data_IF_184127069786
#
_entry.id   IF_184127069786
#
_cell.length_a   1.000
_cell.length_b   1.000
_cell.length_c   1.000
_cell.angle_alpha   90.00
_cell.angle_beta   90.00
_cell.angle_gamma   90.00
#
_symmetry.space_group_name_H-M   'P 1'
#
loop_
_entity.id
_entity.type
_entity.pdbx_description
1 polymer ?
#
# COMPACT_ATOMS: atom_id res chain seq x y z
N UNK A 1 -27.09 -55.76 23.03
CA UNK A 1 -28.43 -55.96 21.98
C UNK A 1 -28.00 -54.34 22.18
N UNK A 2 -28.10 -54.19 20.83
CA UNK A 2 -28.11 -53.04 19.64
C UNK A 2 -27.20 -51.82 20.13
N UNK A 3 -26.04 -51.62 19.13
CA UNK A 3 -25.90 -50.54 19.25
C UNK A 3 -26.63 -49.60 17.97
N UNK A 4 -26.39 -48.52 18.20
CA UNK A 4 -27.00 -47.38 17.12
C UNK A 4 -26.17 -45.91 17.19
N UNK A 5 -25.05 -45.56 16.04
CA UNK A 5 -24.23 -45.14 16.28
C UNK A 5 -25.68 -43.74 15.66
N UNK A 6 -25.19 -42.33 16.16
CA UNK A 6 -25.61 -41.37 15.10
C UNK A 6 -24.57 -40.45 14.84
N UNK A 7 -23.71 -40.23 13.82
CA UNK A 7 -22.63 -39.45 12.94
C UNK A 7 -23.60 -38.49 12.30
N UNK A 8 -24.04 -37.71 12.74
CA UNK A 8 -24.01 -36.80 11.69
C UNK A 8 -24.56 -35.24 12.58
N UNK A 9 -24.18 -33.68 11.62
CA UNK A 9 -23.48 -33.79 10.43
C UNK A 9 -22.51 -32.45 10.87
N UNK A 10 -21.05 -32.64 10.80
CA UNK A 10 -19.94 -31.38 10.78
C UNK A 10 -20.29 -30.68 9.53
N UNK A 11 -21.71 -29.53 9.67
CA UNK A 11 -21.52 -28.22 8.93
C UNK A 11 -20.50 -27.08 9.30
N UNK A 12 -19.40 -27.78 8.75
CA UNK A 12 -18.03 -26.65 8.71
C UNK A 12 -18.71 -25.37 8.50
N UNK A 13 -19.29 -24.35 9.43
CA UNK A 13 -19.40 -23.00 8.80
C UNK A 13 -17.93 -22.60 8.62
N UNK A 14 -17.63 -22.42 7.32
CA UNK A 14 -16.07 -21.84 6.78
C UNK A 14 -16.16 -20.33 7.53
N UNK A 15 -15.30 -19.83 8.11
CA UNK A 15 -15.54 -17.99 7.90
C UNK A 15 -15.79 -17.35 6.60
N UNK A 16 -16.94 -16.97 6.67
CA UNK A 16 -17.26 -16.63 4.84
C UNK A 16 -16.16 -15.10 5.01
N UNK A 17 -15.14 -15.65 3.99
CA UNK A 17 -14.63 -14.95 2.90
C UNK A 17 -15.23 -13.76 2.65
N UNK A 18 -14.43 -12.31 2.80
CA UNK A 18 -14.98 -10.79 2.23
C UNK A 18 -15.98 -10.53 2.42
N UNK A 19 -15.73 -9.68 3.78
CA UNK A 19 -16.73 -8.47 3.50
C UNK A 19 -15.46 -7.19 3.66
N UNK A 20 -14.88 -6.67 2.72
CA UNK A 20 -14.34 -5.91 2.31
C UNK A 20 -15.00 -4.29 1.74
N UNK A 21 -16.37 -4.50 2.31
CA UNK A 21 -17.09 -3.21 2.32
C UNK A 21 -17.26 -2.45 3.33
N UNK A 22 -16.13 -1.62 3.31
CA UNK A 22 -15.82 -0.24 4.81
C UNK A 22 -17.31 0.16 4.46
N UNK A 23 -17.88 0.23 6.10
CA UNK A 23 -19.18 1.28 5.94
C UNK A 23 -19.40 2.54 5.50
N UNK A 24 -18.27 3.46 4.93
CA UNK A 24 -18.22 4.24 4.47
C UNK A 24 -17.57 4.35 3.29
N UNK A 25 -18.76 4.78 2.34
CA UNK A 25 -18.89 5.44 0.62
C UNK A 25 -18.17 6.51 0.53
N UNK A 26 -17.34 6.66 -0.21
CA UNK A 26 -16.84 7.75 -0.48
C UNK A 26 -17.70 8.99 -1.29
N UNK A 27 -18.94 8.41 -1.87
CA UNK A 27 -20.07 9.81 -1.85
C UNK A 27 -20.41 10.88 -0.72
N UNK A 28 -20.36 9.34 0.22
CA UNK A 28 -20.79 9.67 1.82
C UNK A 28 -20.45 10.67 2.35
N UNK A 29 -18.82 10.16 2.00
CA UNK A 29 -17.80 11.12 2.89
C UNK A 29 -17.85 12.81 1.66
N UNK A 30 -17.74 12.84 1.03
CA UNK A 30 -17.80 13.67 -0.37
C UNK A 30 -19.04 14.36 0.39
N UNK A 31 -20.36 14.07 0.55
CA UNK A 31 -21.14 14.51 0.45
C UNK A 31 -21.23 15.72 1.75
N UNK A 32 -20.77 15.07 2.55
CA UNK A 32 -20.73 15.37 4.23
C UNK A 32 -19.64 16.58 4.63
N UNK A 33 -19.08 16.56 3.79
CA UNK A 33 -17.38 17.46 3.89
C UNK A 33 -17.79 18.35 2.59
N UNK A 34 -19.65 18.73 2.15
CA UNK A 34 -19.53 19.62 1.17
C UNK A 34 -18.63 19.84 0.21
N UNK A 35 -18.01 18.74 0.00
CA UNK A 35 -17.25 19.26 -1.70
C UNK A 35 -17.92 18.66 -2.81
N UNK A 36 -17.72 19.23 -4.10
CA UNK A 36 -18.59 19.23 -5.49
C UNK A 36 -18.43 17.54 -6.12
N UNK A 37 -17.50 17.11 -5.62
CA UNK A 37 -17.43 15.71 -6.54
C UNK A 37 -16.43 15.12 -5.39
N UNK A 38 -16.37 13.72 -5.76
CA UNK A 38 -15.11 12.12 -5.13
C UNK A 38 -13.62 12.92 -5.26
N UNK A 39 -13.80 13.26 -6.98
CA UNK A 39 -12.22 13.93 -7.32
C UNK A 39 -11.69 14.86 -6.46
N UNK A 40 -12.71 16.04 -5.93
CA UNK A 40 -12.14 16.66 -4.38
C UNK A 40 -11.06 16.26 -3.64
N UNK A 41 -11.69 14.79 -2.97
CA UNK A 41 -10.93 14.51 -1.91
C UNK A 41 -9.53 14.16 -1.62
N UNK A 42 -9.02 14.13 -3.00
CA UNK A 42 -7.70 14.16 -3.26
C UNK A 42 -6.73 15.28 -2.92
N UNK A 43 -7.62 16.23 -2.94
CA UNK A 43 -6.95 17.81 -3.09
C UNK A 43 -7.12 18.06 -1.71
N UNK A 44 -7.95 17.91 -1.24
CA UNK A 44 -8.97 17.87 0.33
C UNK A 44 -7.71 17.32 0.93
N UNK A 45 -7.38 16.38 0.96
CA UNK A 45 -6.39 15.32 1.52
C UNK A 45 -4.85 16.06 1.59
N UNK A 46 -4.43 16.73 0.32
CA UNK A 46 -3.16 17.04 0.40
C UNK A 46 -3.04 18.62 1.42
N UNK A 47 -3.94 19.23 1.35
CA UNK A 47 -4.43 20.69 1.92
C UNK A 47 -3.33 20.50 3.31
N UNK A 48 -2.51 21.43 3.27
CA UNK A 48 -1.38 21.90 4.72
C UNK A 48 -2.72 21.53 5.91
N UNK A 49 -3.82 22.02 5.73
CA UNK A 49 -5.13 22.07 6.87
C UNK A 49 -5.33 20.58 7.43
N UNK A 50 -5.20 19.85 6.47
CA UNK A 50 -5.23 18.22 6.82
C UNK A 50 -3.83 17.50 6.94
N UNK A 51 -3.04 17.75 5.97
CA UNK A 51 -1.98 17.06 5.59
C UNK A 51 -0.82 16.76 6.94
N UNK A 52 -0.68 18.21 7.58
CA UNK A 52 0.24 18.09 8.53
C UNK A 52 0.20 17.78 9.92
N UNK A 53 -1.66 17.59 10.36
CA UNK A 53 -2.08 16.76 11.64
C UNK A 53 -1.83 15.33 11.04
N UNK A 54 -2.24 14.70 9.80
CA UNK A 54 -1.92 13.88 9.05
C UNK A 54 -0.92 13.15 9.54
N UNK A 55 0.34 13.93 9.17
CA UNK A 55 1.49 13.51 8.98
C UNK A 55 2.35 13.49 9.97
N UNK A 56 2.06 14.02 11.08
CA UNK A 56 2.29 13.73 12.89
C UNK A 56 1.72 12.93 13.06
N UNK A 57 0.56 12.65 12.79
CA UNK A 57 -0.14 11.31 13.53
C UNK A 57 0.40 10.22 13.08
N UNK A 58 0.93 10.12 11.73
CA UNK A 58 0.87 8.69 10.73
C UNK A 58 2.70 8.82 11.59
N UNK A 59 3.70 9.23 12.14
CA UNK A 59 4.85 9.27 12.24
C UNK A 59 4.98 8.94 13.73
N UNK A 60 4.14 9.51 14.48
CA UNK A 60 3.84 9.63 15.89
C UNK A 60 3.33 7.77 16.27
N UNK A 61 1.96 7.68 15.32
CA UNK A 61 1.72 5.98 15.22
C UNK A 61 1.90 5.84 14.20
N UNK A 62 2.91 4.71 14.06
CA UNK A 62 3.56 4.55 12.61
C UNK A 62 2.22 2.91 12.29
N UNK A 63 1.14 4.03 11.14
CA UNK A 63 0.38 3.29 10.71
C UNK A 63 0.69 1.45 9.69
N UNK A 64 1.43 0.49 10.07
CA UNK A 64 2.16 -0.33 9.72
C UNK A 64 1.12 -1.16 9.02
N UNK A 65 0.92 -1.93 8.17
CA UNK A 65 0.16 -2.96 7.82
C UNK A 65 -0.05 -4.22 9.49
N UNK A 66 -1.48 -4.20 9.54
CA UNK A 66 -2.01 -5.08 10.70
C UNK A 66 -1.89 -4.23 11.93
N UNK A 67 -1.94 -3.20 11.77
CA UNK A 67 -2.06 -2.48 12.94
C UNK A 67 -3.87 -2.09 12.68
N UNK A 68 -4.27 -2.22 14.13
CA UNK A 68 -5.84 -2.16 13.81
C UNK A 68 -6.27 -1.20 14.47
N UNK A 69 -6.95 0.27 14.21
CA UNK A 69 -7.41 1.46 14.75
C UNK A 69 -8.77 1.70 15.50
N UNK A 70 -9.21 1.92 16.29
CA UNK A 70 -10.94 2.69 16.65
C UNK A 70 -11.25 3.84 16.00
N UNK A 71 -12.62 3.58 15.74
CA UNK A 71 -13.53 3.05 16.34
C UNK A 71 -13.67 2.15 15.41
N UNK A 72 -14.84 1.03 15.60
CA UNK A 72 -14.90 0.00 14.80
C UNK A 72 -16.36 -0.33 14.05
N UNK A 73 -17.17 1.19 14.46
CA UNK A 73 -19.28 0.82 14.63
C UNK A 73 -18.87 2.37 14.44
N UNK A 74 -20.47 2.28 13.54
CA UNK A 74 -20.86 3.90 13.16
C UNK A 74 -21.32 4.93 14.73
N UNK A 75 -21.10 3.95 15.53
CA UNK A 75 -21.77 4.62 16.74
C UNK A 75 -20.65 5.01 17.51
N UNK A 76 -19.77 4.59 17.95
CA UNK A 76 -18.75 5.18 18.14
C UNK A 76 -17.93 6.26 17.30
N UNK A 77 -18.14 5.98 15.79
CA UNK A 77 -18.22 6.89 15.31
C UNK A 77 -18.95 8.72 15.52
N UNK A 78 -19.79 8.47 16.07
CA UNK A 78 -20.61 9.37 16.09
C UNK A 78 -19.98 10.19 17.43
N UNK A 79 -19.93 9.18 18.39
CA UNK A 79 -19.85 9.60 20.08
C UNK A 79 -18.58 10.84 19.50
N UNK A 80 -17.10 9.96 18.64
CA UNK A 80 -16.41 10.50 18.79
C UNK A 80 -15.99 11.87 18.01
N UNK A 81 -17.22 12.17 17.21
CA UNK A 81 -17.76 13.28 16.38
C UNK A 81 -18.29 13.87 16.99
N UNK A 82 -19.17 14.08 17.94
CA UNK A 82 -19.73 14.93 18.96
C UNK A 82 -18.92 15.40 20.42
N UNK A 83 -18.22 14.32 20.56
CA UNK A 83 -16.78 15.07 21.60
C UNK A 83 -15.92 15.84 20.89
N UNK A 84 -15.61 15.68 19.35
CA UNK A 84 -14.75 16.84 18.93
C UNK A 84 -15.82 18.18 18.75
N UNK A 85 -16.95 17.85 18.22
CA UNK A 85 -17.72 19.10 18.32
C UNK A 85 -17.72 19.69 19.53
N UNK A 86 -17.89 19.16 20.66
CA UNK A 86 -17.84 20.08 21.80
C UNK A 86 -16.83 20.43 22.13
N UNK A 87 -15.63 19.76 21.86
CA UNK A 87 -14.01 20.56 21.95
C UNK A 87 -14.06 21.40 21.01
N UNK A 88 -14.76 21.99 19.90
CA UNK A 88 -14.79 23.24 18.94
C UNK A 88 -15.48 24.29 19.49
N UNK A 89 -16.35 23.81 19.98
CA UNK A 89 -17.28 24.97 20.57
C UNK A 89 -17.34 25.63 21.79
N UNK A 90 -17.01 24.79 22.35
CA UNK A 90 -16.51 25.91 23.83
C UNK A 90 -15.74 26.59 24.36
N UNK A 91 -14.82 27.16 23.24
CA UNK A 91 -13.66 28.02 23.11
C UNK A 91 -12.53 28.37 24.52
N UNK A 92 -12.59 27.12 25.15
CA UNK A 92 -11.48 26.44 25.82
C UNK A 92 -10.36 25.73 25.03
N UNK A 93 -9.12 26.45 25.92
CA UNK A 93 -8.13 25.37 25.08
C UNK A 93 -7.99 24.18 25.18
N UNK A 94 -8.22 23.13 24.30
CA UNK A 94 -8.61 22.06 24.40
C UNK A 94 -6.74 21.14 24.12
N UNK A 95 -6.58 20.11 25.59
CA UNK A 95 -5.35 19.61 26.08
C UNK A 95 -4.74 19.24 23.84
N UNK A 96 -5.27 19.09 22.83
CA UNK A 96 -4.90 19.06 21.44
C UNK A 96 -4.22 20.21 20.85
N UNK A 97 -4.38 21.29 21.79
CA UNK A 97 -4.05 22.78 20.76
C UNK A 97 -2.68 22.64 21.00
N UNK A 98 -2.05 22.38 22.13
CA UNK A 98 -0.51 22.46 22.07
C UNK A 98 0.27 21.17 22.72
N UNK A 99 0.22 20.33 22.26
CA UNK A 99 0.60 18.95 22.98
C UNK A 99 1.95 18.62 23.23
N UNK A 100 2.22 18.30 24.64
CA UNK A 100 3.53 18.51 25.12
C UNK A 100 3.95 16.71 24.53
N UNK A 101 5.68 16.38 24.98
CA UNK A 101 5.96 15.53 24.84
C UNK A 101 5.38 14.05 25.66
N UNK A 102 4.92 14.88 26.95
CA UNK A 102 4.47 14.16 27.55
C UNK A 102 3.18 13.43 27.75
N UNK A 103 2.08 14.52 26.94
CA UNK A 103 1.03 14.26 26.50
C UNK A 103 1.26 12.80 25.26
N UNK A 104 2.08 12.83 24.53
CA UNK A 104 2.33 12.05 23.52
C UNK A 104 2.63 10.44 24.18
N UNK A 105 3.32 10.69 25.48
CA UNK A 105 3.46 9.32 25.98
C UNK A 105 2.37 8.70 26.64
N UNK A 106 1.35 9.71 27.26
CA UNK A 106 0.18 9.00 27.89
C UNK A 106 -0.79 8.39 27.09
N UNK A 107 -0.82 8.90 25.45
CA UNK A 107 -1.68 8.48 24.96
C UNK A 107 -1.75 7.41 24.06
N UNK A 108 -3.04 6.68 24.13
CA UNK A 108 -3.45 5.58 23.44
C UNK A 108 -3.84 5.90 21.90
N UNK A 109 -3.83 5.39 21.40
CA UNK A 109 -3.95 5.19 19.64
C UNK A 109 -5.47 5.87 19.25
N UNK A 110 -6.90 5.97 20.41
CA UNK A 110 -7.91 6.94 20.01
C UNK A 110 -7.30 8.05 20.58
N UNK A 111 -6.56 8.42 21.79
CA UNK A 111 -5.99 10.48 21.57
C UNK A 111 -5.62 10.46 20.62
N UNK A 112 -4.45 9.75 20.37
CA UNK A 112 -3.98 10.40 19.01
C UNK A 112 -4.51 10.97 17.41
N UNK A 113 -6.03 9.98 17.04
CA UNK A 113 -7.10 9.53 16.37
C UNK A 113 -7.68 10.88 16.88
N UNK A 114 -8.18 11.33 18.03
CA UNK A 114 -9.07 12.53 18.58
C UNK A 114 -8.24 13.82 18.34
N UNK A 115 -6.83 13.58 18.57
CA UNK A 115 -6.10 15.07 17.98
C UNK A 115 -6.09 15.13 16.76
N UNK A 116 -5.80 14.13 15.97
CA UNK A 116 -5.54 14.22 14.36
C UNK A 116 -7.00 14.98 13.39
N UNK A 117 -8.13 14.50 14.40
CA UNK A 117 -9.58 14.93 13.45
C UNK A 117 -9.58 16.46 14.36
N UNK A 118 -8.92 16.28 15.68
CA UNK A 118 -9.58 18.10 16.08
C UNK A 118 -8.33 19.00 15.82
N UNK A 119 -7.64 18.91 15.37
CA UNK A 119 -6.55 19.94 14.96
C UNK A 119 -6.90 20.13 13.54
N UNK A 120 -6.93 18.98 12.62
CA UNK A 120 -7.42 19.20 10.96
C UNK A 120 -8.70 20.01 10.97
N UNK A 121 -9.98 19.29 11.86
CA UNK A 121 -11.31 20.32 12.13
C UNK A 121 -10.90 21.69 12.45
N UNK A 122 -10.07 21.60 13.56
CA UNK A 122 -9.84 23.58 13.53
C UNK A 122 -8.54 24.42 12.84
N UNK A 123 -7.53 23.80 11.88
CA UNK A 123 -7.28 24.45 11.10
C UNK A 123 -8.31 25.00 9.61
N UNK A 124 -9.18 23.64 8.99
CA UNK A 124 -10.38 23.75 8.32
C UNK A 124 -11.01 24.48 9.05
N UNK A 125 -11.56 25.07 9.78
CA UNK A 125 -11.87 26.00 10.11
C UNK A 125 -11.51 27.28 10.21
N UNK A 126 -10.60 27.87 10.15
CA UNK A 126 -9.79 29.64 9.40
C UNK A 126 -10.37 29.49 8.66
N UNK A 127 -9.96 31.20 8.12
CA UNK A 127 -10.49 32.01 7.78
C UNK A 127 -9.52 31.22 6.50
N UNK A 128 -11.44 31.22 4.95
CA UNK A 128 -10.34 30.88 3.54
C UNK A 128 -10.11 29.48 3.30
N UNK A 129 -10.82 28.66 4.42
CA UNK A 129 -10.69 26.96 4.82
C UNK A 129 -11.78 26.60 4.17
N UNK A 130 -12.15 25.50 4.31
CA UNK A 130 -12.85 24.39 3.83
C UNK A 130 -14.26 24.65 4.86
N UNK A 131 -14.23 24.50 6.02
CA UNK A 131 -15.37 24.63 7.15
C UNK A 131 -15.60 26.14 7.69
N UNK A 132 -14.97 27.06 7.51
CA UNK A 132 -14.46 28.40 8.17
C UNK A 132 -16.10 28.61 7.86
N UNK A 133 -17.05 29.10 7.08
CA UNK A 133 -17.94 29.32 6.84
C UNK A 133 -19.05 28.66 8.42
N UNK A 134 -19.32 27.05 8.13
CA UNK A 134 -19.66 26.30 9.25
C UNK A 134 -19.66 26.63 10.53
N UNK A 135 -18.19 27.08 10.87
CA UNK A 135 -17.67 27.52 12.26
C UNK A 135 -18.12 29.07 12.51
N UNK A 136 -18.45 29.64 11.70
CA UNK A 136 -18.82 30.88 12.08
C UNK A 136 -19.50 31.02 13.07
N UNK A 137 -19.34 31.86 14.27
CA UNK A 137 -20.71 32.44 14.95
C UNK A 137 -21.89 31.94 14.77
N UNK A 138 -22.31 33.13 13.66
CA UNK A 138 -23.80 33.50 13.65
C UNK A 138 -24.20 31.80 12.94
N UNK A 139 -23.78 30.89 12.10
CA UNK A 139 -24.31 29.85 11.66
C UNK A 139 -24.32 28.91 12.90
N UNK A 140 -23.62 28.77 14.01
CA UNK A 140 -23.41 28.12 15.12
C UNK A 140 -24.93 28.50 16.07
N UNK A 141 -25.41 29.49 15.86
CA UNK A 141 -26.66 30.20 16.65
C UNK A 141 -27.70 29.57 16.25
N UNK A 142 -28.19 28.57 15.22
CA UNK A 142 -29.15 28.25 14.66
C UNK A 142 -29.00 26.45 14.08
N UNK A 143 -29.98 25.69 14.61
CA UNK A 143 -29.89 24.14 14.63
C UNK A 143 -29.19 23.41 13.14
N UNK A 144 -30.06 24.62 12.44
CA UNK A 144 -29.26 24.19 10.34
C UNK A 144 -27.91 24.13 10.50
N UNK A 145 -26.96 25.35 11.12
CA UNK A 145 -25.78 25.32 10.86
C UNK A 145 -25.29 24.09 11.74
N UNK A 146 -25.30 24.35 13.09
CA UNK A 146 -24.87 23.00 14.12
C UNK A 146 -25.02 21.97 13.31
N UNK A 147 -26.27 21.61 12.69
CA UNK A 147 -25.98 19.88 11.81
C UNK A 147 -24.77 19.98 10.30
N UNK A 148 -24.71 21.22 10.15
CA UNK A 148 -23.79 21.16 9.01
C UNK A 148 -22.22 21.29 9.26
N UNK A 149 -22.11 21.60 10.48
CA UNK A 149 -20.60 21.53 11.05
C UNK A 149 -20.52 20.61 11.74
N UNK A 150 -21.64 19.77 12.13
CA UNK A 150 -21.33 18.36 12.82
C UNK A 150 -21.24 17.21 11.46
N UNK A 151 -21.94 17.60 10.15
CA UNK A 151 -21.98 16.69 9.37
C UNK A 151 -20.35 16.93 8.48
N UNK A 152 -19.79 17.97 8.56
CA UNK A 152 -18.31 18.22 7.95
C UNK A 152 -17.61 17.50 9.03
N UNK A 153 -17.70 17.55 10.48
CA UNK A 153 -16.72 16.70 11.33
C UNK A 153 -16.80 15.70 10.91
N UNK A 154 -17.72 14.48 10.99
CA UNK A 154 -18.34 13.78 10.99
C UNK A 154 -17.89 12.92 9.50
N UNK A 155 -18.06 13.38 8.44
CA UNK A 155 -16.96 13.11 7.09
C UNK A 155 -15.91 13.14 7.30
N UNK A 156 -15.01 14.34 7.77
CA UNK A 156 -13.37 14.66 8.28
C UNK A 156 -13.16 13.28 8.81
N UNK A 157 -13.62 12.83 10.28
CA UNK A 157 -13.58 11.45 10.80
C UNK A 157 -13.89 9.98 9.97
N UNK A 158 -14.63 10.20 9.09
CA UNK A 158 -14.56 9.41 7.95
C UNK A 158 -13.80 9.17 6.90
N UNK A 159 -13.44 9.87 6.64
CA UNK A 159 -11.89 10.19 5.85
C UNK A 159 -10.78 9.88 6.72
N UNK A 160 -10.82 10.36 7.88
CA UNK A 160 -9.57 9.64 8.80
C UNK A 160 -9.12 8.52 8.28
N UNK A 161 -10.63 7.59 8.80
CA UNK A 161 -10.96 5.92 8.95
C UNK A 161 -9.96 5.16 8.07
N UNK A 162 -10.60 5.68 6.72
CA UNK A 162 -10.31 5.43 5.63
C UNK A 162 -9.32 5.54 5.07
N UNK A 163 -8.63 6.49 5.43
CA UNK A 163 -7.10 6.55 5.52
C UNK A 163 -6.04 5.30 5.65
N UNK A 164 -6.51 5.45 7.40
CA UNK A 164 -5.64 4.77 8.17
C UNK A 164 -5.69 3.57 7.91
N UNK A 165 -6.84 2.93 7.40
CA UNK A 165 -7.25 1.93 6.92
C UNK A 165 -6.89 1.43 5.47
N UNK A 166 -6.32 2.48 4.65
CA UNK A 166 -5.77 2.67 3.44
C UNK A 166 -4.25 2.48 3.65
N UNK A 167 -3.88 3.02 4.19
CA UNK A 167 -2.35 2.09 5.29
C UNK A 167 -1.97 1.05 5.69
N UNK A 168 -2.97 0.82 6.45
CA UNK A 168 -3.10 -0.65 7.68
C UNK A 168 -3.30 -1.85 6.77
N UNK A 169 -4.13 -1.77 5.78
CA UNK A 169 -5.01 -3.17 5.07
C UNK A 169 -5.13 -3.17 3.76
N UNK A 170 -4.70 -2.06 2.99
CA UNK A 170 -4.82 -2.23 1.45
C UNK A 170 -3.35 -1.82 0.80
N UNK A 171 -3.13 -2.17 -0.52
CA UNK A 171 -2.13 -1.76 -1.23
C UNK A 171 -1.96 0.21 -1.78
N UNK A 172 -0.85 0.48 -1.37
CA UNK A 172 -1.16 1.95 -1.30
C UNK A 172 -1.79 2.38 -2.56
N UNK A 173 -2.96 3.07 -2.33
CA UNK A 173 -3.53 4.14 -3.20
C UNK A 173 -2.43 5.35 -4.19
N UNK A 174 -3.12 5.31 -5.21
CA UNK A 174 -2.48 7.05 -5.80
C UNK A 174 -2.35 8.02 -4.73
N UNK A 175 -3.51 8.44 -3.78
CA UNK A 175 -3.34 9.52 -2.52
C UNK A 175 -2.54 8.96 -1.68
N UNK A 176 -2.09 7.89 -1.37
CA UNK A 176 -1.32 7.75 -0.23
C UNK A 176 0.32 7.94 -1.00
N UNK A 177 0.58 7.23 -1.92
CA UNK A 177 1.64 7.54 -2.98
C UNK A 177 1.71 9.18 -3.45
N UNK A 178 1.17 10.14 -3.55
CA UNK A 178 0.91 11.63 -3.54
C UNK A 178 1.54 12.24 -2.31
N UNK A 179 0.73 11.76 -0.87
CA UNK A 179 0.96 12.27 0.38
C UNK A 179 2.33 11.64 0.52
N UNK A 180 3.06 10.80 0.47
CA UNK A 180 4.40 10.24 0.37
C UNK A 180 5.10 10.86 0.05
N UNK A 181 5.07 11.12 -1.43
CA UNK A 181 5.96 11.79 -2.02
C UNK A 181 5.93 13.56 -1.52
N UNK A 182 4.89 14.31 -1.31
CA UNK A 182 5.01 15.28 -0.73
C UNK A 182 5.64 15.60 1.00
N UNK A 183 5.41 14.82 1.55
CA UNK A 183 5.72 14.21 2.74
C UNK A 183 6.08 13.00 3.24
N UNK A 184 7.59 12.15 2.77
CA UNK A 184 8.20 11.00 3.06
C UNK A 184 7.76 10.84 4.76
N UNK A 185 7.57 9.56 5.03
CA UNK A 185 7.82 9.09 6.22
C UNK A 185 9.00 9.15 6.80
N UNK A 186 8.89 9.87 8.13
CA UNK A 186 10.19 9.83 8.97
C UNK A 186 11.29 8.73 9.26
N UNK A 187 10.42 7.58 9.15
CA UNK A 187 11.31 6.27 9.15
C UNK A 187 10.87 5.66 8.28
N UNK A 188 12.36 5.31 7.26
CA UNK A 188 11.13 4.82 5.14
C UNK A 188 11.02 3.08 6.02
N UNK A 189 11.94 2.58 6.96
CA UNK A 189 11.15 1.21 7.12
C UNK A 189 10.15 1.11 7.38
N UNK A 190 9.13 1.87 7.76
CA UNK A 190 7.90 1.87 8.26
C UNK A 190 6.97 2.24 6.81
N UNK A 191 7.33 3.00 5.96
CA UNK A 191 6.49 4.17 4.67
C UNK A 191 5.59 3.00 4.42
N UNK A 192 4.29 3.31 4.73
CA UNK A 192 3.34 2.36 3.57
C UNK A 192 3.81 1.87 2.31
N UNK A 193 4.51 2.14 1.10
CA UNK A 193 4.97 2.35 0.37
C UNK A 193 6.10 1.23 0.42
N UNK A 194 5.91 -0.31 -0.63
CA UNK A 194 7.12 -1.42 -0.39
C UNK A 194 8.26 -0.70 -1.12
N UNK A 195 8.17 -0.44 -1.87
CA UNK A 195 9.10 0.54 -2.76
C UNK A 195 10.45 0.78 -1.83
N UNK A 196 9.70 1.88 -1.11
CA UNK A 196 10.39 2.89 0.05
C UNK A 196 11.46 1.61 0.87
N UNK A 197 10.27 0.80 1.41
CA UNK A 197 10.97 0.01 2.46
C UNK A 197 12.19 -1.09 1.89
N UNK A 198 11.75 -1.48 0.91
CA UNK A 198 12.98 -2.46 0.14
C UNK A 198 14.02 -1.48 0.02
N UNK A 199 13.82 -0.38 -1.06
CA UNK A 199 15.25 0.35 -1.14
C UNK A 199 15.95 0.72 0.21
N UNK A 200 15.24 0.94 1.01
CA UNK A 200 15.67 1.14 2.64
C UNK A 200 16.78 0.05 3.03
N UNK A 201 15.57 -1.20 3.04
CA UNK A 201 16.60 -2.56 3.85
C UNK A 201 17.29 -2.66 2.25
N UNK A 202 17.63 -2.87 1.25
CA UNK A 202 18.83 -2.62 0.64
C UNK A 202 19.82 -1.60 0.67
N UNK A 203 19.76 -0.17 0.83
CA UNK A 203 20.73 0.59 1.45
C UNK A 203 21.24 0.53 2.75
N UNK A 204 20.80 -0.48 2.94
CA UNK A 204 21.11 -0.74 4.91
C UNK A 204 21.98 -2.47 4.66
N UNK A 205 21.71 -3.30 3.75
CA UNK A 205 22.54 -4.54 3.44
C UNK A 205 23.97 -4.15 2.75
N UNK A 206 25.02 -4.51 3.95
CA UNK A 206 26.32 -4.60 2.94
C UNK A 206 25.99 -5.57 1.44
N UNK A 207 27.03 -5.19 0.41
CA UNK A 207 27.22 -5.79 -0.93
C UNK A 207 27.21 -7.26 -0.54
N UNK A 208 28.44 -7.16 0.23
CA UNK A 208 28.82 -8.95 0.54
C UNK A 208 27.50 -9.50 0.85
N UNK A 209 26.55 -9.48 1.52
CA UNK A 209 25.32 -9.91 1.94
C UNK A 209 24.66 -10.00 0.71
N UNK A 210 24.08 -9.01 0.13
CA UNK A 210 22.98 -8.81 -1.14
C UNK A 210 24.24 -10.26 -2.32
N UNK A 211 25.13 -9.67 -2.69
CA UNK A 211 25.35 -10.38 -3.40
C UNK A 211 25.46 -12.41 -2.51
N UNK A 212 25.44 -12.47 -1.54
CA UNK A 212 25.10 -13.96 -0.99
C UNK A 212 23.81 -14.03 -1.31
N UNK A 213 22.95 -12.84 -1.16
CA UNK A 213 21.18 -13.44 -1.00
C UNK A 213 20.95 -13.80 -2.05
N UNK A 214 21.54 -12.59 -3.76
CA UNK A 214 21.28 -12.66 -4.88
C UNK A 214 21.63 -14.03 -5.89
N UNK A 215 23.06 -14.38 -5.16
CA UNK A 215 23.70 -15.42 -5.91
C UNK A 215 23.36 -16.69 -5.53
N UNK A 216 23.59 -16.55 -4.03
CA UNK A 216 23.50 -17.78 -3.61
C UNK A 216 21.98 -18.83 -3.83
N UNK A 217 20.80 -18.04 -4.24
CA UNK A 217 19.63 -18.56 -4.77
C UNK A 217 19.90 -19.00 -6.50
N UNK A 218 20.93 -18.20 -7.27
CA UNK A 218 21.51 -18.70 -8.72
C UNK A 218 22.37 -19.87 -8.62
N UNK A 219 23.01 -20.13 -7.37
CA UNK A 219 24.06 -20.88 -8.08
C UNK A 219 23.87 -22.32 -7.39
N UNK A 220 22.67 -23.03 -6.88
CA UNK A 220 21.70 -24.11 -6.47
C UNK A 220 22.50 -25.26 -5.93
N UNK A 221 23.67 -24.55 -5.06
CA UNK A 221 24.64 -25.09 -4.02
C UNK A 221 25.78 -25.53 -4.41
N UNK A 222 25.96 -24.41 -6.03
CA UNK A 222 27.79 -24.53 -6.14
C UNK A 222 28.58 -23.80 -5.86
N UNK A 223 29.90 -24.18 -5.31
CA UNK A 223 31.09 -23.42 -5.43
C UNK A 223 31.03 -22.03 -6.26
N UNK A 224 31.53 -20.94 -6.02
CA UNK A 224 31.30 -19.22 -6.63
C UNK A 224 31.97 -19.61 -7.59
N UNK A 225 33.39 -20.35 -7.68
CA UNK A 225 34.71 -20.11 -8.88
C UNK A 225 33.96 -21.02 -9.54
N UNK A 226 33.56 -22.52 -9.29
CA UNK A 226 32.94 -23.63 -10.13
C UNK A 226 31.64 -22.67 -11.19
N UNK A 227 30.71 -21.90 -10.38
CA UNK A 227 29.82 -21.20 -10.69
C UNK A 227 30.01 -20.67 -12.10
N UNK A 228 30.43 -19.62 -11.80
CA UNK A 228 31.22 -18.26 -12.30
C UNK A 228 31.98 -18.69 -13.66
N UNK A 229 32.68 -20.29 -13.65
CA UNK A 229 33.11 -21.32 -14.61
C UNK A 229 32.47 -21.40 -15.53
N UNK A 230 31.57 -21.87 -15.53
CA UNK A 230 29.69 -22.56 -15.79
C UNK A 230 29.16 -21.54 -16.64
N UNK A 231 29.10 -20.45 -15.91
CA UNK A 231 28.37 -19.12 -16.74
C UNK A 231 29.62 -18.65 -18.12
N UNK A 232 30.90 -18.27 -17.67
CA UNK A 232 31.95 -17.94 -18.21
C UNK A 232 32.03 -19.00 -19.67
N UNK A 233 32.26 -20.28 -19.40
CA UNK A 233 31.88 -21.15 -20.24
C UNK A 233 30.58 -21.74 -21.06
N UNK A 234 29.65 -20.97 -21.00
CA UNK A 234 28.32 -21.20 -21.98
C UNK A 234 27.71 -22.00 -21.17
N UNK A 235 27.71 -23.09 -20.26
CA UNK A 235 27.43 -24.24 -20.03
C UNK A 235 26.16 -23.89 -18.97
N UNK A 236 25.99 -22.88 -18.23
CA UNK A 236 25.07 -22.04 -17.65
C UNK A 236 24.62 -20.84 -18.54
N UNK A 237 23.54 -20.38 -18.85
CA UNK A 237 22.91 -19.06 -19.72
C UNK A 237 22.85 -18.13 -18.39
N UNK A 238 23.60 -17.27 -18.63
CA UNK A 238 23.65 -15.92 -17.59
C UNK A 238 22.19 -15.39 -16.61
N UNK A 239 22.19 -15.30 -15.90
CA UNK A 239 21.16 -15.29 -14.99
C UNK A 239 20.02 -14.33 -15.89
N UNK A 240 19.21 -14.44 -16.18
CA UNK A 240 17.69 -13.21 -16.41
C UNK A 240 17.24 -12.65 -15.25
N UNK A 241 17.44 -11.37 -15.49
CA UNK A 241 16.90 -10.77 -14.62
C UNK A 241 15.92 -10.27 -14.64
N UNK A 242 14.70 -11.07 -14.49
CA UNK A 242 13.11 -10.16 -14.34
C UNK A 242 12.95 -9.25 -13.70
N UNK A 243 12.92 -8.50 -14.95
CA UNK A 243 12.09 -6.97 -14.23
C UNK A 243 10.60 -6.93 -14.44
N UNK A 244 10.42 -6.46 -13.34
CA UNK A 244 8.92 -6.06 -12.82
C UNK A 244 8.43 -4.91 -13.83
N UNK A 245 7.87 -5.21 -14.82
CA UNK A 245 6.85 -4.35 -15.52
C UNK A 245 5.37 -5.02 -15.28
N UNK A 246 4.66 -3.85 -14.46
CA UNK A 246 3.13 -3.60 -14.62
C UNK A 246 2.53 -5.46 -13.47
N UNK A 247 3.95 -5.12 -12.79
CA UNK A 247 3.12 -6.79 -12.37
C UNK A 247 2.56 -7.65 -12.70
N UNK A 248 3.26 -8.32 -13.79
CA UNK A 248 3.13 -9.64 -14.75
C UNK A 248 4.52 -9.82 -14.61
N UNK A 249 5.13 -11.14 -14.76
CA UNK A 249 6.21 -12.42 -14.61
C UNK A 249 6.36 -12.01 -16.58
N UNK A 250 6.74 -11.59 -17.56
CA UNK A 250 6.68 -11.66 -18.58
C UNK A 250 8.14 -12.60 -18.82
N UNK A 251 8.58 -13.47 -19.32
CA UNK A 251 9.60 -14.17 -19.81
C UNK A 251 9.64 -13.77 -21.49
N UNK A 252 10.60 -12.69 -21.16
CA UNK A 252 11.13 -12.55 -22.85
C UNK A 252 11.87 -13.97 -23.34
N UNK A 253 11.57 -14.40 -23.96
CA UNK A 253 11.85 -15.41 -24.79
C UNK A 253 13.58 -15.39 -25.74
N UNK A 254 14.56 -15.54 -25.31
CA UNK A 254 16.02 -15.54 -25.90
C UNK A 254 15.85 -15.51 -27.32
N UNK A 255 16.42 -14.98 -28.21
CA UNK A 255 16.95 -14.90 -29.11
C UNK A 255 17.64 -16.03 -29.28
N UNK A 256 18.24 -17.24 -30.38
CA UNK A 256 18.90 -18.07 -29.95
C UNK A 256 20.34 -17.56 -30.82
N UNK A 257 20.84 -17.86 -30.31
CA UNK A 257 22.17 -17.79 -30.98
C UNK A 257 22.85 -18.92 -31.73
N UNK A 258 22.76 -18.96 -32.74
CA UNK A 258 22.91 -20.30 -33.77
C UNK A 258 24.56 -20.29 -33.13
N UNK A 259 24.81 -22.05 -33.10
CA UNK A 259 26.39 -22.23 -32.77
C UNK A 259 26.80 -22.23 -34.15
N UNK A 260 27.72 -21.89 -34.43
CA UNK A 260 28.62 -21.88 -35.70
C UNK A 260 29.74 -23.36 -35.20
N UNK A 261 29.42 -24.36 -35.59
CA UNK A 261 29.76 -25.57 -35.55
C UNK A 261 30.64 -25.71 -37.17
N UNK A 262 32.14 -25.84 -36.53
CA UNK A 262 33.30 -25.97 -37.54
C UNK A 262 33.53 -27.39 -37.95
N UNK A 263 32.33 -28.20 -38.68
CA UNK A 263 32.44 -29.16 -39.51
C UNK A 263 33.53 -29.39 -40.53
N UNK A 264 34.21 -30.24 -40.34
CA UNK A 264 35.52 -30.45 -41.85
C UNK A 264 34.82 -31.41 -42.95
N UNK A 265 35.35 -30.70 -44.00
CA UNK A 265 34.76 -31.25 -45.31
C UNK A 265 35.16 -32.39 -45.54
N UNK A 266 34.91 -33.53 -46.07
CA UNK A 266 35.24 -34.50 -46.66
C UNK A 266 34.17 -34.62 -48.02
N UNK A 267 34.11 -34.50 -48.84
CA UNK A 267 33.68 -35.60 -50.25
C UNK A 267 32.34 -35.81 -50.60
N UNK A 268 31.99 -35.42 -51.58
CA UNK A 268 31.42 -36.21 -52.72
C UNK A 268 30.53 -34.84 -53.72
N UNK A 269 31.58 -34.65 -54.58
CA UNK A 269 30.86 -33.81 -56.27
C UNK A 269 30.11 -35.55 -56.78
N UNK A 270 28.68 -35.39 -56.46
CA UNK A 270 27.88 -36.60 -57.46
C UNK A 270 28.45 -36.19 -59.37
N UNK A 271 28.45 -37.30 -59.49
CA UNK A 271 28.37 -37.68 -61.35
C UNK A 271 28.06 -39.06 -62.10
N UNK A 272 26.92 -38.72 -62.33
CA UNK A 272 26.23 -40.11 -62.58
C UNK A 272 26.34 -40.68 -64.23
N UNK A 273 26.92 -41.65 -64.25
CA UNK A 273 27.15 -42.04 -65.79
C UNK A 273 27.16 -43.47 -66.07
N UNK A 274 25.70 -44.12 -65.71
CA UNK A 274 25.20 -45.25 -66.78
C UNK A 274 26.15 -46.23 -67.51
N UNK A 275 25.83 -47.27 -67.12
CA UNK A 275 26.36 -48.82 -67.74
C UNK A 275 25.71 -48.69 -68.91
N UNK A 276 25.92 -49.12 -70.14
CA UNK A 276 25.81 -50.33 -70.92
C UNK A 276 26.43 -50.16 -71.77
N UNK A 277 27.26 -51.40 -72.01
CA UNK A 277 27.58 -52.32 -73.52
C UNK A 277 28.33 -53.81 -72.40
N UNK A 278 28.01 -54.53 -72.65
CA UNK A 278 27.98 -55.41 -73.05
C UNK A 278 29.37 -56.70 -73.13
N UNK A 279 29.66 -58.63 -72.73
CA UNK A 279 30.21 -58.92 -73.10
C UNK A 279 30.23 -58.97 -74.45
N UNK A 280 31.28 -59.70 -74.78
CA UNK A 280 31.88 -60.71 -75.42
C UNK A 280 31.75 -60.89 -77.38
N UNK A 281 32.41 -61.35 -77.68
CA UNK A 281 32.16 -61.84 -79.19
C UNK A 281 33.05 -60.79 -80.03
#
# INVERSE_FOLDING_TARGET
MAATTNLSKMTSTAPSTDSTDWPYKLADITSKLGLPSEREISTFILEPAFLDPWVSFRDQLPLTPGVTVPPKDKDAMTALTIKIYDMMDCMATSQYDRPTYTDHQAWNSANFIECLIYQSARNLARQGQHFYTSFQRPKLKNEAGRKVAFNQLHGLAMLVFKLIVGYTSKPPSSVIRRIEAACPAKDPSRSPLPEIRVKWQLDQTPVDELRKKVLDSERRGQEEKQWLVNILMGKESAPIVEGLVNGEVKKEKSVGVVGTGMKRASGAVAEEAKKRSKTAG
#
